data_IF_789893318739
#
_entry.id   IF_789893318739
#
_cell.length_a   1.000
_cell.length_b   1.000
_cell.length_c   1.000
_cell.angle_alpha   90.00
_cell.angle_beta   90.00
_cell.angle_gamma   90.00
#
_symmetry.space_group_name_H-M   'P 1'
#
loop_
_entity.id
_entity.type
_entity.pdbx_description
1 polymer ?
#
# COMPACT_ATOMS: atom_id res chain seq x y z
N UNK A 1 -10.27 -2.31 -17.40
CA UNK A 1 -10.46 -1.65 -16.15
C UNK A 1 -11.08 -1.51 -14.75
N UNK A 2 -10.73 -2.63 -14.35
CA UNK A 2 -11.13 -2.78 -12.77
C UNK A 2 -9.61 -2.25 -12.01
N UNK A 3 -8.23 -3.13 -12.85
CA UNK A 3 -7.00 -3.01 -12.29
C UNK A 3 -6.65 -1.08 -12.23
N UNK A 4 -7.21 -0.77 -13.25
CA UNK A 4 -7.13 0.92 -13.56
C UNK A 4 -7.81 1.95 -12.72
N UNK A 5 -9.35 1.35 -12.57
CA UNK A 5 -10.11 2.19 -11.55
C UNK A 5 -8.96 1.47 -9.83
N UNK A 6 -8.50 0.69 -9.98
CA UNK A 6 -7.79 0.28 -8.37
C UNK A 6 -6.61 1.48 -8.11
N UNK A 7 -6.09 1.60 -9.57
CA UNK A 7 -4.81 2.61 -9.35
C UNK A 7 -5.18 4.38 -9.43
N UNK A 8 -6.74 4.34 -9.90
CA UNK A 8 -7.31 5.90 -9.38
C UNK A 8 -7.78 6.16 -7.85
N UNK A 9 -8.06 4.58 -7.23
CA UNK A 9 -8.39 5.11 -6.34
C UNK A 9 -7.61 5.01 -4.90
N UNK A 10 -6.51 4.06 -6.02
CA UNK A 10 -5.11 4.32 -5.02
C UNK A 10 -4.17 5.72 -4.66
N UNK A 11 -4.06 6.39 -6.53
CA UNK A 11 -3.73 7.86 -6.29
C UNK A 11 -4.92 8.35 -5.53
N UNK A 12 -6.26 8.24 -5.23
CA UNK A 12 -7.19 9.65 -5.05
C UNK A 12 -8.02 8.87 -3.89
N UNK A 13 -7.67 7.89 -3.42
CA UNK A 13 -8.43 7.64 -1.84
C UNK A 13 -8.63 8.28 -0.80
N UNK A 14 -7.78 9.07 -0.64
CA UNK A 14 -7.73 10.40 0.53
C UNK A 14 -8.79 11.48 0.34
N UNK A 15 -8.88 11.86 -1.07
CA UNK A 15 -9.37 12.78 -1.80
C UNK A 15 -10.94 12.12 -1.92
N UNK A 16 -11.30 10.97 -2.07
CA UNK A 16 -12.68 10.14 -2.63
C UNK A 16 -12.95 9.94 -0.98
N UNK A 17 -12.72 9.47 0.20
CA UNK A 17 -12.68 9.30 1.34
C UNK A 17 -13.34 10.77 2.07
N UNK A 18 -12.44 11.58 1.88
CA UNK A 18 -13.34 12.69 2.77
C UNK A 18 -14.25 13.75 1.55
N UNK A 19 -14.81 13.11 0.35
CA UNK A 19 -15.41 13.80 -0.61
C UNK A 19 -17.04 13.28 -0.60
N UNK A 20 -17.86 14.20 -0.61
CA UNK A 20 -19.42 13.77 -0.70
C UNK A 20 -19.40 13.13 -2.13
N UNK A 21 -20.36 12.20 -3.03
CA UNK A 21 -20.71 11.49 -3.61
C UNK A 21 -20.56 12.39 -5.28
N UNK A 22 -21.17 13.51 -5.14
CA UNK A 22 -21.15 14.10 -6.60
C UNK A 22 -19.24 14.51 -6.94
N UNK A 23 -18.52 14.44 -6.13
CA UNK A 23 -17.20 14.81 -6.54
C UNK A 23 -16.73 13.92 -7.33
N UNK A 24 -16.68 12.55 -6.88
CA UNK A 24 -16.27 11.49 -7.64
C UNK A 24 -15.96 11.94 -8.96
N UNK A 25 -16.96 12.24 -9.69
CA UNK A 25 -17.08 12.74 -11.30
C UNK A 25 -16.22 13.60 -11.58
N UNK A 26 -15.63 14.38 -11.07
CA UNK A 26 -14.14 15.43 -10.99
C UNK A 26 -13.08 15.37 -10.96
N UNK A 27 -12.60 13.87 -9.80
CA UNK A 27 -11.62 12.95 -10.37
C UNK A 27 -11.51 12.38 -11.44
N UNK A 28 -12.55 11.75 -11.98
CA UNK A 28 -12.02 11.39 -13.32
C UNK A 28 -11.31 12.26 -14.20
N UNK A 29 -11.14 14.12 -14.26
CA UNK A 29 -10.41 14.74 -14.92
C UNK A 29 -9.21 14.56 -15.02
N UNK A 30 -8.73 14.00 -13.39
CA UNK A 30 -7.56 13.97 -13.00
C UNK A 30 -7.13 12.44 -13.43
N UNK A 31 -7.54 11.72 -13.55
CA UNK A 31 -7.21 10.31 -14.27
C UNK A 31 -5.92 10.22 -15.75
N UNK A 32 -4.83 9.25 -15.46
CA UNK A 32 -4.11 9.17 -16.20
C UNK A 32 -4.60 9.15 -17.69
N UNK A 33 -4.29 10.17 -18.91
CA UNK A 33 -4.58 10.29 -19.65
C UNK A 33 -4.99 9.11 -20.84
N UNK A 34 -3.75 7.79 -20.88
CA UNK A 34 -4.17 6.73 -21.85
C UNK A 34 -4.72 5.71 -20.61
N UNK A 35 -5.04 6.42 -19.55
CA UNK A 35 -5.55 4.64 -18.90
C UNK A 35 -6.84 4.43 -19.40
N UNK A 36 -7.53 3.40 -19.09
CA UNK A 36 -8.77 2.60 -20.07
C UNK A 36 -9.53 2.86 -19.02
N UNK A 37 -10.02 4.04 -17.81
CA UNK A 37 -10.82 4.55 -17.30
C UNK A 37 -10.91 5.74 -17.82
N UNK A 38 -10.36 6.31 -18.25
CA UNK A 38 -10.00 8.28 -18.79
C UNK A 38 -10.86 7.82 -19.75
N UNK A 39 -10.43 7.00 -20.98
CA UNK A 39 -11.15 6.55 -22.62
C UNK A 39 -12.44 6.31 -22.40
N UNK A 40 -12.48 5.27 -21.28
CA UNK A 40 -14.13 4.73 -21.31
C UNK A 40 -15.36 6.54 -20.83
N UNK A 41 -14.31 6.96 -20.04
CA UNK A 41 -15.46 8.03 -19.58
C UNK A 41 -15.29 9.33 -20.47
N UNK A 42 -14.54 9.02 -21.29
CA UNK A 42 -14.41 10.51 -22.40
C UNK A 42 -15.64 10.35 -23.16
N UNK A 43 -15.39 9.26 -23.60
CA UNK A 43 -16.49 9.00 -24.65
C UNK A 43 -18.41 9.18 -23.89
N UNK A 44 -18.34 8.79 -22.71
CA UNK A 44 -19.71 9.26 -22.09
C UNK A 44 -20.38 10.27 -21.73
N UNK A 45 -18.95 11.29 -21.58
CA UNK A 45 -18.87 12.60 -20.96
C UNK A 45 -18.12 13.49 -22.21
N UNK A 46 -18.32 13.89 -23.07
CA UNK A 46 -17.90 14.95 -23.91
C UNK A 46 -17.54 16.17 -23.11
N UNK A 47 -18.71 16.77 -22.54
CA UNK A 47 -18.18 18.46 -22.00
C UNK A 47 -17.73 18.35 -20.57
N UNK A 48 -16.33 17.69 -20.42
CA UNK A 48 -15.59 18.13 -19.26
C UNK A 48 -14.53 19.15 -18.89
N UNK A 49 -14.03 19.20 -17.50
CA UNK A 49 -13.00 20.10 -17.42
C UNK A 49 -11.72 19.53 -17.93
N UNK A 50 -11.20 19.85 -19.08
CA UNK A 50 -10.33 19.76 -19.92
C UNK A 50 -9.02 20.81 -18.83
N UNK A 51 -8.30 19.79 -18.64
CA UNK A 51 -6.97 20.26 -18.09
C UNK A 51 -6.02 20.65 -19.32
N UNK A 52 -5.79 21.71 -19.68
CA UNK A 52 -5.27 22.08 -20.23
C UNK A 52 -3.74 21.81 -20.46
N UNK A 53 -3.07 21.42 -19.50
CA UNK A 53 -1.71 20.98 -18.41
C UNK A 53 -1.98 20.33 -17.13
N UNK A 54 -0.89 19.36 -17.15
CA UNK A 54 -0.96 18.83 -15.65
C UNK A 54 -1.23 17.16 -15.68
N UNK A 55 -1.93 17.15 -16.60
CA UNK A 55 -2.28 15.40 -16.80
C UNK A 55 -1.25 14.61 -16.50
N UNK A 56 -1.56 13.60 -15.91
CA UNK A 56 -0.42 12.68 -16.13
C UNK A 56 -0.68 11.40 -17.20
N UNK A 57 0.22 11.53 -18.12
CA UNK A 57 0.40 10.26 -19.17
C UNK A 57 -0.48 9.04 -19.20
N UNK A 58 0.50 8.45 -17.86
CA UNK A 58 0.26 7.29 -17.31
C UNK A 58 0.25 7.32 -15.93
N UNK A 59 -0.33 6.53 -14.74
CA UNK A 59 -0.82 6.52 -13.35
C UNK A 59 1.11 6.48 -12.87
N UNK A 60 0.65 7.42 -12.22
CA UNK A 60 1.99 7.30 -11.24
C UNK A 60 2.34 5.69 -10.60
N UNK A 61 3.55 5.35 -10.33
CA UNK A 61 3.60 4.18 -9.75
C UNK A 61 3.49 4.63 -7.91
N UNK A 62 2.36 3.50 -8.05
CA UNK A 62 1.74 3.20 -6.55
C UNK A 62 2.86 2.42 -6.02
N UNK A 63 4.04 2.44 -5.78
CA UNK A 63 5.07 1.71 -4.89
C UNK A 63 5.92 2.93 -3.86
N UNK A 64 4.84 2.51 -3.05
CA UNK A 64 5.89 3.17 -2.06
C UNK A 64 6.88 2.18 -1.38
N UNK A 65 8.12 2.63 -1.32
CA UNK A 65 9.36 1.89 -1.10
C UNK A 65 9.50 1.90 0.38
N UNK A 66 9.08 0.70 1.03
CA UNK A 66 9.44 1.08 2.31
C UNK A 66 11.27 0.46 3.06
N UNK A 67 12.12 1.70 3.52
CA UNK A 67 13.42 1.10 3.70
C UNK A 67 13.52 1.12 5.16
N UNK A 68 14.18 0.57 5.49
CA UNK A 68 14.54 0.16 6.81
C UNK A 68 15.40 -1.18 6.94
N UNK A 69 14.93 -2.22 6.45
CA UNK A 69 15.43 -3.70 7.22
C UNK A 69 17.13 -3.46 6.25
N UNK A 70 18.09 -3.81 6.89
CA UNK A 70 19.58 -4.08 6.68
C UNK A 70 19.85 -5.37 5.92
N UNK A 71 18.95 -6.04 5.29
CA UNK A 71 19.05 -7.57 4.65
C UNK A 71 17.62 -7.75 3.93
N UNK A 72 17.84 -8.83 3.21
CA UNK A 72 16.98 -8.92 2.67
C UNK A 72 15.67 -9.28 3.48
N UNK A 73 14.33 -8.93 3.18
CA UNK A 73 13.25 -9.22 3.57
C UNK A 73 12.29 -9.97 2.69
N UNK A 74 12.65 -11.39 4.01
CA UNK A 74 12.03 -12.87 3.64
C UNK A 74 10.69 -13.09 3.86
N UNK A 75 9.59 -12.06 4.06
CA UNK A 75 8.33 -12.34 4.63
C UNK A 75 8.07 -11.35 5.34
N UNK A 76 6.25 -11.06 4.58
CA UNK A 76 5.61 -10.08 4.46
C UNK A 76 4.00 -10.69 4.95
N UNK A 77 3.46 -9.54 6.31
CA UNK A 77 2.22 -9.89 6.02
C UNK A 77 1.66 -8.62 5.99
N UNK A 78 -0.30 -8.82 6.16
CA UNK A 78 -0.58 -7.74 6.95
C UNK A 78 -1.49 -8.14 7.66
N UNK A 79 -2.00 -6.78 8.67
CA UNK A 79 -2.72 -7.15 9.65
C UNK A 79 -4.02 -6.83 9.16
N UNK A 80 -5.19 -7.63 9.74
CA UNK A 80 -6.60 -8.03 9.51
C UNK A 80 -7.32 -6.85 8.94
N UNK A 81 -6.44 -5.51 9.59
CA UNK A 81 -7.61 -4.15 9.63
C UNK A 81 -7.04 -3.07 7.90
N UNK A 82 -6.25 -3.65 7.39
CA UNK A 82 -5.13 -3.49 6.57
C UNK A 82 -4.49 -2.65 6.77
N UNK A 83 -4.52 -1.82 7.86
CA UNK A 83 -3.37 -0.68 8.36
C UNK A 83 -2.65 -0.71 8.38
N UNK A 84 -1.58 -2.26 8.81
CA UNK A 84 -0.28 -1.83 9.38
C UNK A 84 0.31 -3.54 8.14
N UNK A 85 1.74 -3.53 8.11
CA UNK A 85 2.39 -4.34 7.60
C UNK A 85 3.61 -4.79 8.21
N UNK A 86 3.71 -5.99 8.57
CA UNK A 86 4.90 -6.81 9.09
C UNK A 86 5.37 -7.44 8.10
N UNK A 87 6.98 -7.13 8.58
CA UNK A 87 7.93 -7.86 7.55
C UNK A 87 9.64 -7.90 8.42
N UNK A 88 9.82 -9.40 8.41
CA UNK A 88 10.78 -10.16 8.71
C UNK A 88 11.76 -10.18 7.95
N UNK A 89 12.85 -10.47 8.82
CA UNK A 89 14.01 -9.99 7.45
C UNK A 89 15.39 -10.44 7.99
N UNK A 90 16.34 -11.55 7.21
CA UNK A 90 17.45 -12.31 6.83
C UNK A 90 18.04 -10.91 7.92
N UNK A 91 18.10 -9.60 8.36
CA UNK A 91 18.92 -8.53 9.44
C UNK A 91 18.50 -9.20 11.13
N UNK A 92 17.53 -10.26 11.25
CA UNK A 92 17.17 -10.99 12.38
C UNK A 92 16.16 -10.30 13.25
N UNK A 93 15.48 -9.07 12.85
CA UNK A 93 14.15 -8.70 13.34
C UNK A 93 13.12 -8.72 12.13
N UNK A 94 11.77 -8.64 12.95
CA UNK A 94 10.69 -7.95 12.64
C UNK A 94 10.58 -6.88 12.68
N UNK A 95 9.72 -5.98 11.71
CA UNK A 95 9.02 -4.63 11.89
C UNK A 95 7.50 -4.40 11.41
N UNK A 96 6.89 -3.28 12.12
CA UNK A 96 5.80 -3.00 11.47
C UNK A 96 5.63 -1.62 10.86
N UNK A 97 5.15 -1.41 9.63
CA UNK A 97 4.80 -0.33 9.11
C UNK A 97 3.36 -0.18 9.21
N UNK A 98 3.21 1.19 8.87
CA UNK A 98 2.19 1.60 8.51
C UNK A 98 1.75 2.10 6.93
N UNK A 99 0.81 1.50 6.24
CA UNK A 99 0.32 1.11 5.12
C UNK A 99 0.18 2.62 4.12
N UNK A 100 -0.29 3.27 5.14
CA UNK A 100 -0.54 4.71 4.62
C UNK A 100 0.53 6.10 4.37
N UNK A 101 1.55 5.76 5.53
CA UNK A 101 2.70 7.11 5.71
C UNK A 101 3.62 6.41 5.60
N UNK A 102 4.11 4.44 5.07
CA UNK A 102 5.32 4.04 4.79
C UNK A 102 5.91 4.40 6.23
N UNK A 103 5.83 4.80 7.24
CA UNK A 103 6.55 4.95 8.81
C UNK A 103 6.26 3.89 9.74
N UNK A 104 7.62 3.34 10.40
CA UNK A 104 7.54 2.52 11.43
C UNK A 104 6.85 2.59 12.34
N UNK A 105 5.96 1.92 12.37
CA UNK A 105 5.03 2.04 14.26
C UNK A 105 5.66 0.86 15.15
N UNK A 106 6.19 -0.13 14.74
CA UNK A 106 6.76 -0.68 15.90
C UNK A 106 7.82 -1.90 15.26
N UNK A 107 8.79 -1.98 16.54
CA UNK A 107 9.62 -2.93 16.37
C UNK A 107 11.17 -1.70 15.83
N UNK A 108 12.27 -2.01 15.76
CA UNK A 108 12.83 -3.32 15.33
C UNK A 108 12.25 -4.99 16.79
N UNK A 109 11.53 -5.80 16.46
CA UNK A 109 11.57 -6.73 17.23
C UNK A 109 13.18 -7.85 17.46
N UNK A 110 13.87 -7.61 18.32
CA UNK A 110 15.13 -8.11 18.65
C UNK A 110 14.64 -9.14 19.38
N UNK A 111 15.75 -10.22 19.31
CA UNK A 111 15.85 -11.57 20.05
C UNK A 111 16.22 -12.69 19.28
N UNK A 112 15.65 -12.64 17.87
CA UNK A 112 16.01 -13.95 17.01
C UNK A 112 17.61 -13.84 17.03
N UNK A 113 17.97 -15.12 17.08
CA UNK A 113 19.23 -15.08 16.30
C UNK A 113 19.79 -15.58 15.02
N UNK A 114 19.33 -15.63 14.48
CA UNK A 114 18.81 -16.05 13.34
C UNK A 114 17.93 -15.26 12.84
N UNK A 115 18.27 -15.52 10.93
CA UNK A 115 17.27 -14.74 10.07
C UNK A 115 15.71 -15.03 10.23
N UNK A 116 15.25 -14.23 9.92
CA UNK A 116 13.26 -14.29 10.44
C UNK A 116 13.08 -14.91 9.48
N UNK A 117 12.34 -15.79 8.90
CA UNK A 117 11.91 -16.44 7.42
C UNK A 117 10.08 -16.38 7.16
N UNK A 118 9.53 -15.85 8.56
CA UNK A 118 8.16 -15.78 8.66
C UNK A 118 7.59 -14.94 9.37
N UNK A 119 6.28 -13.84 9.36
CA UNK A 119 5.81 -13.31 10.10
C UNK A 119 4.38 -13.37 10.11
N UNK A 120 3.38 -13.15 10.90
CA UNK A 120 1.95 -13.89 11.02
C UNK A 120 1.11 -12.36 11.86
N UNK A 121 0.39 -11.86 11.24
CA UNK A 121 -0.58 -11.10 12.53
C UNK A 121 -1.75 -12.10 12.92
N UNK A 122 -2.11 -11.98 14.72
CA UNK A 122 -2.86 -12.28 14.66
C UNK A 122 -4.56 -11.71 14.09
N UNK A 123 -5.43 -12.48 14.53
CA UNK A 123 -6.83 -12.06 13.66
C UNK A 123 -7.55 -10.65 14.91
N UNK A 124 -7.27 -10.42 15.93
CA UNK A 124 -7.37 -9.63 16.27
C UNK A 124 -6.60 -8.35 16.65
N UNK A 125 -5.34 -8.19 15.63
CA UNK A 125 -4.56 -7.20 15.13
C UNK A 125 -3.63 -6.54 16.24
N UNK A 126 -3.64 -7.48 17.54
CA UNK A 126 -2.51 -6.93 18.85
C UNK A 126 -1.26 -8.28 18.80
N UNK A 127 -1.12 -8.91 17.99
CA UNK A 127 -0.16 -9.87 18.22
C UNK A 127 0.35 -10.03 16.83
N UNK A 128 1.90 -10.05 16.84
CA UNK A 128 2.51 -11.04 15.63
C UNK A 128 3.48 -12.06 16.19
N UNK A 129 3.28 -12.71 14.99
CA UNK A 129 3.89 -13.68 15.70
C UNK A 129 5.64 -14.10 14.14
N UNK A 130 6.95 -14.19 14.89
CA UNK A 130 7.92 -14.32 13.76
C UNK A 130 8.24 -15.98 14.21
N UNK A 131 8.15 -16.37 13.14
CA UNK A 131 9.46 -17.59 12.72
C UNK A 131 10.14 -17.66 11.96
N UNK A 132 11.76 -18.24 12.92
CA UNK A 132 13.05 -17.85 12.54
C UNK A 132 14.03 -19.27 12.66
N UNK A 133 14.88 -19.53 11.75
CA UNK A 133 15.91 -20.67 11.39
C UNK A 133 16.75 -20.62 13.14
N UNK A 134 16.60 -19.78 13.75
CA UNK A 134 17.21 -20.06 15.23
C UNK A 134 16.18 -21.09 16.25
N UNK A 135 15.34 -21.91 15.14
CA UNK A 135 14.58 -22.69 16.18
C UNK A 135 13.10 -22.47 17.05
N UNK A 136 13.31 -21.05 16.88
CA UNK A 136 12.42 -20.43 17.59
C UNK A 136 11.16 -19.61 17.21
N UNK A 137 10.25 -19.67 17.74
CA UNK A 137 8.75 -18.73 17.46
C UNK A 137 8.95 -17.76 18.60
N UNK A 138 8.49 -16.19 17.98
CA UNK A 138 8.09 -15.11 19.05
C UNK A 138 6.83 -14.60 18.94
N UNK A 139 6.26 -13.75 19.65
CA UNK A 139 5.04 -13.51 19.81
C UNK A 139 4.96 -12.16 20.54
#
# INVERSE_FOLDING_TARGET
MVIDALKLVGVFAALIEQSVPHIYLSVLSFAAAKSQIANHYRSIYPCRLGLESGQALNWPSIQTIIEGHSNIVSSVAFSPDGKHIALGSWDKTARVWDVKSGELVAGPFEGHSSSVTSVAFSADDKHIASGSWDKTVRV
#
